data_IF_867447694742
#
_entry.id   IF_867447694742
#
_cell.length_a   1.000
_cell.length_b   1.000
_cell.length_c   1.000
_cell.angle_alpha   90.00
_cell.angle_beta   90.00
_cell.angle_gamma   90.00
#
_symmetry.space_group_name_H-M   'P 1'
#
loop_
_entity.id
_entity.type
_entity.pdbx_description
1 polymer ?
#
# COMPACT_ATOMS: atom_id res chain seq x y z
N UNK A 1 12.13 -3.53 -0.03
CA UNK A 1 12.04 -2.13 0.66
C UNK A 1 13.04 -0.87 0.36
N UNK A 2 12.31 0.30 0.05
CA UNK A 2 13.82 1.26 0.11
C UNK A 2 14.09 1.51 1.50
N UNK A 3 15.44 1.26 1.40
CA UNK A 3 16.64 1.42 2.40
C UNK A 3 16.39 2.68 3.23
N UNK A 4 16.34 3.72 2.25
CA UNK A 4 16.35 4.93 3.38
C UNK A 4 14.93 5.14 4.07
N UNK A 5 13.48 4.27 3.75
CA UNK A 5 12.83 4.59 4.49
C UNK A 5 12.31 5.88 3.88
N UNK A 6 12.17 6.43 3.07
CA UNK A 6 11.80 7.97 2.15
C UNK A 6 10.31 8.01 2.42
N UNK A 7 9.85 8.97 3.44
CA UNK A 7 8.67 9.91 3.18
C UNK A 7 8.43 10.75 1.58
N UNK A 8 7.56 10.81 1.22
CA UNK A 8 7.20 11.47 0.28
C UNK A 8 5.97 12.55 -0.26
N UNK A 9 6.41 13.50 0.90
CA UNK A 9 4.73 14.57 0.74
C UNK A 9 4.63 15.25 -0.30
N UNK A 10 3.11 14.97 -0.96
CA UNK A 10 3.01 15.64 -2.57
C UNK A 10 3.34 14.74 -3.04
N UNK A 11 3.37 13.39 -2.65
CA UNK A 11 3.76 12.25 -3.66
C UNK A 11 2.89 11.31 -4.90
N UNK A 12 3.53 10.85 -5.78
CA UNK A 12 2.77 9.90 -6.92
C UNK A 12 3.81 8.63 -7.02
N UNK A 13 2.47 8.29 -7.43
CA UNK A 13 3.60 6.44 -8.12
C UNK A 13 2.57 6.22 -9.81
N UNK A 14 3.32 6.03 -10.02
CA UNK A 14 3.06 5.51 -11.72
C UNK A 14 2.99 3.91 -11.85
N UNK A 15 1.62 3.38 -12.40
CA UNK A 15 1.66 2.32 -12.50
C UNK A 15 1.03 1.48 -13.85
N UNK A 16 2.57 0.91 -14.14
CA UNK A 16 1.75 0.15 -15.59
C UNK A 16 1.80 -1.43 -15.88
N UNK A 17 0.84 -1.76 -16.21
CA UNK A 17 0.44 -3.13 -16.44
C UNK A 17 0.55 -3.87 -14.86
N UNK A 18 -0.02 -3.34 -14.01
CA UNK A 18 0.47 -3.94 -12.42
C UNK A 18 1.44 -3.94 -12.28
N UNK A 19 2.72 -2.90 -12.35
CA UNK A 19 3.93 -2.80 -11.95
C UNK A 19 4.01 -1.20 -11.91
N UNK A 20 4.94 -0.69 -10.19
CA UNK A 20 5.36 0.20 -9.93
C UNK A 20 6.61 0.77 -11.42
N UNK A 21 6.37 1.93 -12.20
CA UNK A 21 7.47 2.22 -12.80
C UNK A 21 7.59 3.35 -12.91
N UNK A 22 7.00 4.40 -11.70
CA UNK A 22 8.38 5.27 -11.11
C UNK A 22 7.75 6.02 -9.44
N UNK A 23 7.91 6.34 -8.79
CA UNK A 23 7.80 6.81 -7.37
C UNK A 23 8.32 8.24 -7.12
N UNK A 24 7.51 9.42 -7.17
CA UNK A 24 8.47 10.75 -6.97
C UNK A 24 7.57 11.76 -6.34
N UNK A 25 7.77 13.03 -6.63
CA UNK A 25 7.40 14.10 -6.22
C UNK A 25 5.86 14.05 -7.25
N UNK A 26 4.75 14.35 -6.95
CA UNK A 26 3.76 14.65 -8.05
C UNK A 26 3.88 15.32 -9.19
N UNK A 27 4.28 16.55 -8.88
CA UNK A 27 4.62 17.44 -9.95
C UNK A 27 6.01 16.95 -11.08
N UNK A 28 6.34 16.20 -10.57
CA UNK A 28 7.59 15.06 -11.89
C UNK A 28 6.98 14.16 -12.47
N UNK A 29 6.43 13.31 -11.46
CA UNK A 29 5.25 12.33 -11.81
C UNK A 29 4.64 12.71 -13.10
N UNK A 30 3.47 13.94 -12.93
CA UNK A 30 2.19 14.00 -13.99
C UNK A 30 3.00 14.82 -15.01
N UNK A 31 4.32 15.25 -15.21
CA UNK A 31 5.28 16.24 -16.56
C UNK A 31 5.63 14.67 -17.10
N UNK A 32 6.00 13.49 -16.18
CA UNK A 32 6.65 12.59 -17.58
C UNK A 32 5.76 11.55 -17.58
N UNK A 33 4.73 11.42 -16.78
CA UNK A 33 3.28 10.01 -17.15
C UNK A 33 2.22 10.88 -17.33
N UNK A 34 1.38 10.17 -18.57
CA UNK A 34 0.15 10.45 -18.69
C UNK A 34 -1.00 8.97 -17.93
N UNK A 35 -2.02 8.86 -16.99
CA UNK A 35 -2.72 7.69 -17.07
C UNK A 35 -3.76 7.75 -17.77
N UNK A 36 -4.42 6.52 -17.66
CA UNK A 36 -5.98 6.62 -18.38
C UNK A 36 -7.07 6.72 -16.87
N UNK A 37 -6.07 6.07 -16.01
CA UNK A 37 -7.21 6.71 -14.68
C UNK A 37 -6.18 6.49 -13.51
N UNK A 38 -6.53 8.18 -12.90
CA UNK A 38 -6.23 8.36 -11.99
C UNK A 38 -6.81 8.80 -10.40
N UNK A 39 -6.27 8.08 -9.53
CA UNK A 39 -6.78 7.97 -8.15
C UNK A 39 -5.94 9.19 -7.32
N UNK A 40 -7.29 9.72 -6.55
CA UNK A 40 -6.83 10.93 -6.26
C UNK A 40 -6.12 10.96 -4.47
N UNK A 41 -5.42 10.66 -4.07
CA UNK A 41 -5.48 9.88 -2.59
C UNK A 41 -5.24 11.27 -1.47
N UNK A 42 -5.58 12.35 -2.26
CA UNK A 42 -5.08 13.68 -1.39
C UNK A 42 -5.35 13.35 0.02
N UNK A 43 -4.69 13.64 1.31
CA UNK A 43 -5.25 13.48 2.65
C UNK A 43 -5.22 12.06 2.73
N UNK A 44 -4.40 11.24 2.07
CA UNK A 44 -4.26 9.76 2.96
C UNK A 44 -2.49 9.36 2.55
N UNK A 45 -2.51 8.32 3.19
CA UNK A 45 -1.44 7.78 3.15
C UNK A 45 -1.07 6.42 1.55
N UNK A 46 -0.11 6.69 0.68
CA UNK A 46 0.04 5.50 0.24
C UNK A 46 1.44 4.79 0.36
N UNK A 47 1.34 3.33 0.84
CA UNK A 47 1.96 2.37 1.40
C UNK A 47 1.98 1.23 0.74
N UNK A 48 3.26 0.70 0.95
CA UNK A 48 3.03 -0.97 0.13
C UNK A 48 2.07 -1.89 0.93
N UNK A 49 1.62 -2.42 0.20
CA UNK A 49 0.44 -3.51 0.54
C UNK A 49 1.36 -4.34 1.78
N UNK A 50 0.56 -4.30 2.85
CA UNK A 50 1.05 -5.20 4.14
C UNK A 50 1.21 -6.72 3.90
N UNK A 51 2.33 -7.51 4.27
CA UNK A 51 2.44 -9.06 3.77
C UNK A 51 2.12 -9.92 5.01
N UNK A 52 1.23 -10.72 4.80
CA UNK A 52 0.37 -11.68 6.38
C UNK A 52 1.12 -12.81 6.04
N UNK A 53 2.30 -13.22 6.94
CA UNK A 53 3.21 -14.01 6.63
C UNK A 53 2.40 -15.32 7.64
N UNK A 54 1.31 -15.22 7.96
CA UNK A 54 0.63 -16.65 8.72
C UNK A 54 -0.17 -16.54 9.29
N UNK A 55 -1.26 -17.34 8.85
CA UNK A 55 -3.19 -16.47 9.02
C UNK A 55 -3.82 -18.33 8.98
N UNK A 56 -4.23 -18.69 10.00
CA UNK A 56 -5.13 -19.82 10.27
C UNK A 56 -6.83 -19.35 9.61
N UNK A 57 -6.70 -19.54 8.13
CA UNK A 57 -7.85 -18.72 7.51
C UNK A 57 -9.27 -19.56 7.64
N UNK A 58 -9.47 -20.77 8.68
CA UNK A 58 -10.81 -20.72 8.74
C UNK A 58 -11.30 -20.35 10.35
N UNK A 59 -9.87 -20.19 10.88
CA UNK A 59 -10.02 -19.45 12.36
C UNK A 59 -10.83 -17.98 12.21
N UNK A 60 -10.75 -17.39 10.99
CA UNK A 60 -11.28 -15.74 10.32
C UNK A 60 -12.74 -16.41 10.97
N UNK A 61 -13.56 -17.15 11.46
CA UNK A 61 -15.07 -17.56 11.60
C UNK A 61 -14.77 -17.81 13.23
N UNK A 62 -14.00 -17.76 13.65
CA UNK A 62 -13.85 -18.21 15.17
C UNK A 62 -12.92 -17.61 15.53
N UNK A 63 -13.17 -16.11 15.01
CA UNK A 63 -12.29 -14.79 15.77
C UNK A 63 -13.25 -14.46 17.33
N UNK A 64 -12.49 -14.52 18.16
CA UNK A 64 -13.15 -14.02 19.26
C UNK A 64 -13.49 -15.89 20.22
N UNK A 65 -13.61 -16.46 19.94
CA UNK A 65 -14.09 -17.95 20.62
C UNK A 65 -12.77 -18.53 21.06
N UNK A 66 -12.95 -18.83 22.86
CA UNK A 66 -11.67 -19.48 23.36
C UNK A 66 -10.30 -18.17 23.12
N UNK A 67 -10.88 -17.00 23.28
CA UNK A 67 -10.23 -15.82 23.66
C UNK A 67 -9.54 -15.78 25.43
N UNK A 68 -10.30 -16.16 26.34
CA UNK A 68 -10.30 -16.07 27.49
C UNK A 68 -10.04 -17.48 28.09
N UNK A 69 -9.74 -18.83 27.53
CA UNK A 69 -9.24 -19.74 27.96
C UNK A 69 -7.58 -19.58 28.60
N UNK A 70 -7.75 -20.29 29.88
CA UNK A 70 -6.72 -20.08 30.13
C UNK A 70 -5.56 -21.54 29.54
N UNK A 71 -4.59 -21.50 28.78
CA UNK A 71 -3.92 -21.88 27.61
C UNK A 71 -2.32 -22.46 28.68
#
# INVERSE_FOLDING_TARGET
>A
MDRERRVIEDGAVAVERGRIVAVGKRSDIVRQYAAREVIDASGRAVIPGLINGHTHVPMTLFRGIADDLDL
#
